data_IF_581426123690
#
_entry.id   IF_581426123690
#
_cell.length_a   1.000
_cell.length_b   1.000
_cell.length_c   1.000
_cell.angle_alpha   90.00
_cell.angle_beta   90.00
_cell.angle_gamma   90.00
#
_symmetry.space_group_name_H-M   'P 1'
#
loop_
_entity.id
_entity.type
_entity.pdbx_description
1 polymer ?
#
# COMPACT_ATOMS: atom_id res chain seq x y z
N UNK A 1 -33.14 -8.88 -53.23
CA UNK A 1 -31.43 -8.78 -52.54
C UNK A 1 -31.20 -7.36 -52.40
N UNK A 2 -31.75 -5.98 -51.96
CA UNK A 2 -31.68 -4.74 -51.42
C UNK A 2 -31.93 -4.63 -50.42
N UNK A 3 -32.28 -5.61 -48.73
CA UNK A 3 -32.84 -5.47 -47.48
C UNK A 3 -31.54 -5.91 -46.79
N UNK A 4 -30.78 -6.72 -47.31
CA UNK A 4 -29.78 -7.42 -46.10
C UNK A 4 -28.33 -6.76 -46.18
N UNK A 5 -27.90 -5.86 -47.70
CA UNK A 5 -27.19 -4.59 -47.25
C UNK A 5 -27.37 -3.49 -46.61
N UNK A 6 -29.09 -2.95 -46.30
CA UNK A 6 -29.09 -1.97 -45.14
C UNK A 6 -28.91 -2.03 -43.76
N UNK A 7 -28.81 -3.52 -43.42
CA UNK A 7 -28.72 -4.19 -41.61
C UNK A 7 -27.46 -4.12 -41.65
N UNK A 8 -26.16 -4.33 -42.43
CA UNK A 8 -25.13 -4.57 -42.23
C UNK A 8 -24.47 -3.32 -42.24
N UNK A 9 -24.37 -2.42 -43.03
CA UNK A 9 -23.57 -0.89 -42.99
C UNK A 9 -24.03 -0.67 -41.21
N UNK A 10 -24.96 0.01 -40.49
CA UNK A 10 -25.07 0.31 -39.06
C UNK A 10 -24.00 -0.62 -37.98
N UNK A 11 -24.38 -2.20 -38.46
CA UNK A 11 -23.84 -3.18 -37.71
C UNK A 11 -21.94 -3.06 -37.54
N UNK A 12 -21.43 -3.12 -39.10
CA UNK A 12 -20.24 -2.66 -39.06
C UNK A 12 -19.83 -1.32 -38.47
N UNK A 13 -20.09 -0.05 -38.92
CA UNK A 13 -20.07 1.16 -37.91
C UNK A 13 -20.31 1.00 -36.61
N UNK A 14 -21.27 0.07 -36.01
CA UNK A 14 -21.06 -0.21 -34.36
C UNK A 14 -19.77 -0.84 -33.96
N UNK A 15 -19.14 -1.63 -34.79
CA UNK A 15 -18.06 -2.92 -34.35
C UNK A 15 -17.09 -2.44 -34.88
N UNK A 16 -17.03 -1.22 -36.18
CA UNK A 16 -15.75 -0.37 -35.56
C UNK A 16 -15.13 0.83 -34.83
N UNK A 17 -17.05 1.28 -34.29
CA UNK A 17 -17.14 1.86 -33.22
C UNK A 17 -16.41 1.53 -31.55
N UNK A 18 -16.49 0.66 -31.96
CA UNK A 18 -15.79 -0.27 -30.10
C UNK A 18 -14.54 -1.07 -30.90
N UNK A 19 -14.13 -0.90 -31.94
CA UNK A 19 -12.69 -0.95 -32.01
C UNK A 19 -12.04 0.14 -31.59
N UNK A 20 -12.58 0.81 -31.48
CA UNK A 20 -12.00 2.38 -31.19
C UNK A 20 -11.93 3.25 -29.49
N UNK A 21 -12.50 2.08 -28.73
CA UNK A 21 -12.61 2.32 -27.72
C UNK A 21 -10.90 2.07 -27.21
N UNK A 22 -10.05 2.62 -26.46
CA UNK A 22 -8.85 2.16 -25.84
C UNK A 22 -9.13 1.73 -24.47
N UNK A 23 -8.11 0.54 -24.21
CA UNK A 23 -8.16 0.06 -22.69
C UNK A 23 -8.27 0.79 -21.72
N UNK A 24 -8.97 0.99 -20.65
CA UNK A 24 -8.51 1.27 -18.86
C UNK A 24 -7.27 0.91 -19.16
N UNK A 25 -6.13 1.70 -18.40
CA UNK A 25 -4.65 1.42 -17.23
C UNK A 25 -5.42 0.47 -16.23
N UNK A 26 -3.66 -0.08 -16.09
CA UNK A 26 -4.10 -0.82 -14.88
C UNK A 26 -3.91 0.10 -13.98
N UNK A 27 -4.86 -0.31 -12.58
CA UNK A 27 -4.34 -0.17 -11.56
C UNK A 27 -2.54 -0.56 -10.52
N UNK A 28 -1.72 0.70 -10.22
CA UNK A 28 -0.71 0.45 -9.75
C UNK A 28 -0.88 -0.50 -8.21
N UNK A 29 0.43 -1.56 -8.15
CA UNK A 29 0.54 -2.15 -7.01
C UNK A 29 1.32 -1.08 -5.80
N UNK A 30 0.88 -1.63 -4.78
CA UNK A 30 1.57 -1.20 -3.57
C UNK A 30 2.56 -2.14 -2.77
N UNK A 31 3.26 -2.28 -2.56
CA UNK A 31 4.53 -3.17 -2.31
C UNK A 31 5.19 -2.81 -0.98
N UNK A 32 4.99 -3.35 0.33
CA UNK A 32 5.49 -3.02 1.58
C UNK A 32 6.14 -3.81 2.12
N UNK A 33 7.54 -3.36 2.77
CA UNK A 33 8.55 -4.09 3.70
C UNK A 33 8.62 -3.62 4.95
N UNK A 34 8.64 -5.13 5.97
CA UNK A 34 8.35 -4.30 7.09
C UNK A 34 9.98 -4.65 7.72
N UNK A 35 10.24 -3.93 8.46
CA UNK A 35 12.09 -3.78 9.18
C UNK A 35 11.70 -3.23 10.39
N UNK A 36 12.67 -4.38 11.45
CA UNK A 36 12.90 -4.39 12.74
C UNK A 36 13.73 -4.13 13.11
N UNK A 37 14.07 -3.16 14.14
CA UNK A 37 15.02 -2.52 14.76
C UNK A 37 15.14 -2.98 16.42
N UNK A 38 15.52 -3.53 17.00
CA UNK A 38 15.29 -3.48 18.46
C UNK A 38 13.93 -3.91 18.58
N UNK A 39 13.39 -4.74 17.68
CA UNK A 39 12.06 -5.52 18.49
C UNK A 39 11.98 -7.18 18.64
N UNK A 40 10.92 -7.51 19.72
CA UNK A 40 10.69 -8.21 20.17
C UNK A 40 9.77 -9.08 19.63
N UNK A 41 8.81 -8.60 19.18
CA UNK A 41 7.42 -9.29 18.58
C UNK A 41 6.89 -8.16 17.72
N UNK A 42 6.02 -8.81 16.92
CA UNK A 42 5.46 -7.66 15.82
C UNK A 42 4.25 -8.93 15.36
N UNK A 43 3.19 -7.88 15.29
CA UNK A 43 1.84 -8.44 14.81
C UNK A 43 1.08 -7.29 13.42
N UNK A 44 0.65 -7.68 12.62
CA UNK A 44 -0.65 -7.14 11.79
C UNK A 44 -1.43 -8.11 10.77
N UNK A 45 -2.94 -7.30 11.15
CA UNK A 45 -3.72 -8.29 9.97
C UNK A 45 -3.77 -8.03 8.48
N UNK A 46 -2.76 -8.18 7.96
CA UNK A 46 -2.10 -7.81 6.76
C UNK A 46 -1.87 -9.06 5.93
N UNK A 47 -2.85 -9.45 5.52
CA UNK A 47 -2.23 -11.04 5.04
C UNK A 47 -1.58 -11.42 3.89
N UNK A 48 -0.53 -10.28 3.19
CA UNK A 48 -0.02 -10.23 2.43
C UNK A 48 1.97 -10.26 3.36
N UNK A 49 1.60 -10.23 4.49
CA UNK A 49 2.84 -10.43 4.98
C UNK A 49 2.31 -11.81 6.12
N UNK A 50 3.17 -12.63 5.87
CA UNK A 50 3.32 -14.13 6.50
C UNK A 50 3.94 -14.49 7.52
N UNK A 51 3.74 -15.37 8.43
CA UNK A 51 4.41 -15.99 9.79
C UNK A 51 5.57 -15.85 9.53
N UNK A 52 6.31 -15.52 10.05
CA UNK A 52 7.97 -15.78 9.91
C UNK A 52 8.47 -14.66 8.65
N UNK A 53 7.75 -13.74 8.08
CA UNK A 53 8.55 -13.17 7.35
C UNK A 53 10.20 -12.52 7.66
N UNK A 54 10.47 -12.24 5.99
CA UNK A 54 11.73 -11.87 6.13
C UNK A 54 11.23 -10.17 5.85
N UNK A 55 12.56 -9.59 6.37
CA UNK A 55 12.62 -8.28 6.84
C UNK A 55 13.45 -7.51 5.86
N UNK A 56 13.63 -8.43 5.28
CA UNK A 56 14.71 -7.64 3.20
C UNK A 56 13.71 -7.52 1.99
N UNK A 57 12.59 -8.95 2.50
CA UNK A 57 11.88 -8.44 1.21
C UNK A 57 10.19 -7.84 1.16
N UNK A 58 9.72 -6.98 0.34
CA UNK A 58 8.93 -6.44 -0.23
C UNK A 58 7.62 -7.59 -0.52
N UNK A 59 6.32 -7.31 -0.20
CA UNK A 59 5.10 -7.83 -0.33
C UNK A 59 4.16 -7.22 -0.85
N UNK A 60 3.31 -7.27 -1.67
CA UNK A 60 2.37 -6.78 -2.54
C UNK A 60 1.35 -7.11 -1.81
N UNK A 61 0.88 -5.72 -0.99
CA UNK A 61 -0.07 -5.38 -0.24
C UNK A 61 -1.48 -4.85 -0.87
N UNK A 62 -2.23 -5.34 -0.48
CA UNK A 62 -4.04 -4.97 -1.05
C UNK A 62 -4.36 -3.39 -0.20
N UNK A 63 -4.78 -2.66 -1.33
CA UNK A 63 -4.94 -1.12 -0.62
C UNK A 63 -6.40 -1.47 0.49
N UNK A 64 -6.06 -0.72 1.48
CA UNK A 64 -6.93 -1.28 2.75
C UNK A 64 -6.48 -0.41 3.74
N UNK A 65 -7.15 -0.51 5.39
CA UNK A 65 -7.14 -0.33 6.62
C UNK A 65 -6.53 -1.53 7.06
N UNK A 66 -5.09 -1.32 7.95
CA UNK A 66 -4.48 -2.80 8.73
C UNK A 66 -4.35 -2.38 10.43
N UNK A 67 -5.06 -3.49 11.09
CA UNK A 67 -4.11 -2.69 12.24
C UNK A 67 -2.44 -3.50 12.34
N UNK A 68 -2.06 -3.05 13.34
CA UNK A 68 -0.36 -3.15 13.95
C UNK A 68 -0.46 -2.90 15.46
N UNK A 69 0.56 -3.98 15.64
CA UNK A 69 1.56 -4.07 17.07
C UNK A 69 2.80 -4.47 17.12
N UNK A 70 3.78 -4.04 17.61
CA UNK A 70 4.84 -4.13 18.11
C UNK A 70 5.40 -3.90 19.43
N UNK A 71 6.27 -5.08 19.98
CA UNK A 71 7.33 -4.38 21.04
C UNK A 71 8.53 -4.74 21.24
N UNK A 72 9.15 -3.81 21.60
CA UNK A 72 10.78 -3.18 21.72
C UNK A 72 11.77 -3.95 22.60
N UNK A 73 12.36 -4.32 22.58
CA UNK A 73 14.11 -4.88 23.70
C UNK A 73 13.99 -4.35 25.12
N UNK A 74 13.62 -3.13 25.05
CA UNK A 74 13.55 -2.12 26.21
C UNK A 74 12.33 -2.05 26.62
N UNK A 75 10.72 -2.74 26.33
CA UNK A 75 9.87 -2.91 26.70
C UNK A 75 8.82 -1.92 26.41
N UNK A 76 9.54 -1.02 25.88
CA UNK A 76 8.76 -0.10 24.77
C UNK A 76 7.27 -0.67 24.24
N UNK A 77 6.32 -0.17 24.26
CA UNK A 77 4.96 -0.95 23.07
C UNK A 77 4.73 0.09 22.23
N UNK A 78 4.12 -0.17 20.78
CA UNK A 78 3.71 0.61 19.57
C UNK A 78 2.72 0.17 19.23
N UNK A 79 1.27 0.36 19.29
CA UNK A 79 -0.05 -0.39 18.82
C UNK A 79 -0.70 1.19 17.63
N UNK A 80 -1.07 0.43 16.50
CA UNK A 80 -2.30 1.34 15.72
C UNK A 80 -2.35 0.76 14.29
N UNK A 81 -2.93 1.94 13.36
CA UNK A 81 -3.36 1.34 12.24
C UNK A 81 -2.68 2.09 10.95
N UNK A 82 -2.42 1.49 10.08
CA UNK A 82 -1.89 2.07 9.27
C UNK A 82 -2.82 1.43 7.73
N UNK A 83 -3.36 2.90 6.48
CA UNK A 83 -4.01 2.57 5.48
C UNK A 83 -3.18 2.71 4.14
N UNK A 84 -3.28 1.45 3.25
CA UNK A 84 -3.03 1.92 1.91
C UNK A 84 -3.68 2.40 1.01
N UNK A 85 -3.61 3.01 0.22
CA UNK A 85 -3.79 3.49 -0.99
C UNK A 85 -3.42 3.11 -2.39
N UNK A 86 -3.51 2.86 -3.47
CA UNK A 86 -2.54 2.62 -4.79
C UNK A 86 -3.28 3.66 -5.76
N UNK A 87 -2.13 4.00 -6.62
CA UNK A 87 -2.38 4.75 -8.35
C UNK A 87 -3.40 3.84 -8.58
N UNK A 88 -4.60 4.39 -9.21
CA UNK A 88 -5.60 3.82 -10.41
C UNK A 88 -5.31 4.27 -11.27
N UNK A 89 -4.94 3.49 -12.91
CA UNK A 89 -4.97 3.53 -13.85
C UNK A 89 -6.46 4.67 -14.73
N UNK A 90 -5.63 5.63 -15.40
CA UNK A 90 -6.25 6.18 -15.98
C UNK A 90 -7.44 5.18 -16.73
N UNK A 91 -8.94 6.19 -16.95
CA UNK A 91 -9.82 5.82 -18.25
C UNK A 91 -9.45 5.34 -19.71
N UNK A 92 -9.31 4.51 -20.47
CA UNK A 92 -9.47 4.60 -21.81
C UNK A 92 -10.38 5.67 -22.66
N UNK A 93 -9.85 6.17 -23.62
CA UNK A 93 -11.00 6.82 -24.38
C UNK A 93 -10.92 6.37 -25.66
N UNK A 94 -11.52 7.26 -26.73
CA UNK A 94 -11.78 7.23 -28.22
C UNK A 94 -10.09 7.36 -28.64
N UNK A 95 -9.85 6.33 -29.22
CA UNK A 95 -8.29 6.09 -29.67
C UNK A 95 -7.68 6.12 -28.75
N UNK A 96 -7.24 5.90 -27.70
CA UNK A 96 -6.72 6.02 -26.38
C UNK A 96 -6.63 5.44 -25.79
N UNK A 97 -5.65 4.71 -25.40
CA UNK A 97 -5.46 3.72 -23.94
C UNK A 97 -5.06 4.64 -22.65
N UNK A 98 -5.70 4.14 -21.49
CA UNK A 98 -5.63 4.59 -20.30
C UNK A 98 -4.21 4.38 -19.97
N UNK A 99 -3.36 5.55 -19.39
CA UNK A 99 -1.85 5.09 -18.58
C UNK A 99 -2.38 4.31 -17.58
N UNK A 100 -1.09 3.15 -17.19
CA UNK A 100 -0.99 2.34 -16.05
C UNK A 100 -1.03 3.46 -14.82
N UNK A 101 -1.76 3.08 -13.31
CA UNK A 101 -1.46 3.49 -12.32
C UNK A 101 0.15 3.05 -12.05
N UNK A 102 0.84 3.64 -11.13
CA UNK A 102 2.45 3.36 -11.43
C UNK A 102 2.48 2.51 -10.36
N UNK A 103 3.75 1.73 -10.10
CA UNK A 103 3.96 1.12 -8.52
C UNK A 103 4.85 1.51 -7.50
N UNK A 104 4.06 1.50 -6.02
CA UNK A 104 5.13 2.02 -5.57
C UNK A 104 5.54 1.22 -4.00
N UNK A 105 6.72 1.54 -3.66
CA UNK A 105 7.50 0.26 -2.39
C UNK A 105 7.24 1.24 -1.19
N UNK A 106 7.23 0.61 0.05
CA UNK A 106 7.42 1.92 1.17
C UNK A 106 7.79 0.07 1.86
N UNK A 107 9.12 0.98 2.62
CA UNK A 107 9.50 0.44 4.30
C UNK A 107 8.96 1.07 5.39
N UNK A 108 7.95 -0.24 5.55
CA UNK A 108 7.51 0.47 7.29
C UNK A 108 8.79 0.18 8.56
N UNK A 109 9.91 0.69 8.87
CA UNK A 109 10.30 0.31 10.00
C UNK A 109 9.14 0.82 11.62
N UNK A 110 9.78 -0.19 12.08
CA UNK A 110 9.43 -0.52 13.36
C UNK A 110 10.44 -0.36 14.40
N UNK A 111 10.64 0.92 15.21
CA UNK A 111 11.86 0.60 16.76
C UNK A 111 10.86 1.28 17.64
N UNK A 112 12.49 1.65 18.45
CA UNK A 112 11.89 1.91 20.27
C UNK A 112 11.57 3.23 19.94
N UNK A 113 11.84 4.09 19.10
CA UNK A 113 11.72 6.10 19.23
C UNK A 113 9.95 5.43 18.20
N UNK A 114 9.39 4.60 17.83
CA UNK A 114 8.20 4.63 16.84
C UNK A 114 8.17 4.47 15.46
N UNK A 115 6.96 4.69 14.71
CA UNK A 115 7.50 4.07 13.57
C UNK A 115 8.35 4.96 12.48
N UNK A 116 8.81 4.33 11.00
CA UNK A 116 9.10 5.31 10.61
C UNK A 116 8.69 4.93 9.19
N UNK A 117 8.63 5.51 8.16
CA UNK A 117 7.89 4.96 6.89
C UNK A 117 9.37 5.83 6.30
N UNK A 118 9.53 5.00 5.11
CA UNK A 118 10.52 5.18 3.74
C UNK A 118 9.50 4.83 2.32
N UNK A 119 10.13 5.45 1.55
CA UNK A 119 9.83 4.74 0.01
C UNK A 119 10.56 5.15 -1.26
N UNK A 120 10.55 4.60 -1.98
CA UNK A 120 11.42 4.75 -3.10
C UNK A 120 11.20 5.59 -4.00
N UNK A 121 11.59 6.86 -4.83
CA UNK A 121 11.46 7.49 -5.70
C UNK A 121 12.46 8.35 -6.76
N UNK A 122 12.29 7.72 -7.67
CA UNK A 122 13.75 8.50 -8.65
C UNK A 122 14.85 7.69 -8.17
N UNK A 123 14.77 6.57 -8.11
CA UNK A 123 16.30 5.46 -7.42
C UNK A 123 16.85 5.56 -5.91
N UNK A 124 15.85 6.71 -5.55
CA UNK A 124 16.09 7.26 -4.20
C UNK A 124 15.27 6.81 -3.17
N UNK A 125 15.93 6.08 -2.17
CA UNK A 125 15.01 6.47 -0.72
C UNK A 125 14.68 7.63 -0.11
N UNK A 126 13.25 7.97 0.09
CA UNK A 126 12.96 9.52 0.97
C UNK A 126 11.93 8.94 2.05
N UNK A 127 12.53 9.80 3.11
CA UNK A 127 11.85 9.89 4.34
C UNK A 127 11.02 9.89 4.61
N UNK A 128 9.69 9.88 5.16
CA UNK A 128 8.47 10.61 4.86
C UNK A 128 8.80 11.15 6.80
N UNK A 129 8.36 12.36 6.93
CA UNK A 129 8.59 13.23 8.25
C UNK A 129 7.10 13.21 8.65
N UNK A 130 6.72 12.63 10.21
CA UNK A 130 5.73 12.47 10.91
C UNK A 130 5.40 14.24 10.85
N UNK A 131 3.84 13.72 10.66
CA UNK A 131 2.74 14.59 10.90
C UNK A 131 2.82 15.49 12.39
N UNK A 132 3.03 14.23 13.30
CA UNK A 132 2.85 14.51 14.85
C UNK A 132 3.25 13.71 15.13
N UNK A 133 3.96 14.09 16.15
CA UNK A 133 4.68 12.96 17.23
C UNK A 133 4.74 14.56 19.25
N UNK A 134 4.06 13.30 19.61
CA UNK A 134 4.11 13.31 20.69
C UNK A 134 4.60 12.53 21.69
N UNK A 135 5.26 12.28 22.98
CA UNK A 135 5.96 11.45 23.71
C UNK A 135 5.43 9.81 23.42
N UNK A 136 3.60 10.48 23.58
CA UNK A 136 3.31 8.86 23.51
C UNK A 136 2.11 8.64 21.51
N UNK A 137 2.73 9.30 20.75
CA UNK A 137 1.73 9.09 19.83
C UNK A 137 2.24 9.58 18.27
N UNK A 138 2.33 8.57 17.34
CA UNK A 138 3.07 9.37 15.94
C UNK A 138 1.59 9.56 14.79
N UNK A 139 2.07 10.13 14.19
CA UNK A 139 1.03 10.25 12.84
C UNK A 139 1.99 10.56 11.99
N UNK A 140 2.17 9.75 10.62
CA UNK A 140 2.26 9.82 9.68
C UNK A 140 1.95 9.60 8.23
N UNK A 141 1.89 10.76 7.35
CA UNK A 141 0.86 11.07 6.43
C UNK A 141 2.05 10.81 4.93
N UNK A 142 2.13 10.23 4.17
CA UNK A 142 2.44 10.04 2.95
C UNK A 142 1.04 10.48 2.19
N UNK A 143 1.34 11.78 0.97
CA UNK A 143 0.38 11.61 0.17
C UNK A 143 0.91 12.85 -1.16
N UNK A 144 1.34 12.16 -1.56
CA UNK A 144 1.73 12.40 -3.21
C UNK A 144 0.13 12.98 -4.44
N UNK A 145 -0.40 12.51 -4.24
CA UNK A 145 -1.87 12.68 -4.52
C UNK A 145 -2.15 11.27 -5.99
N UNK A 146 -1.24 10.18 -6.04
CA UNK A 146 -0.98 9.06 -6.72
C UNK A 146 -1.17 8.25 -5.40
N UNK A 147 -0.52 8.16 -4.43
CA UNK A 147 -0.78 7.09 -3.25
C UNK A 147 -0.57 7.66 -2.09
N UNK A 148 -1.39 7.14 -0.90
CA UNK A 148 -1.05 7.86 0.47
C UNK A 148 -1.27 6.41 1.28
N UNK A 149 -0.15 6.45 2.28
CA UNK A 149 -0.10 6.00 3.44
C UNK A 149 -0.65 6.74 4.73
N UNK A 150 -0.59 6.28 5.48
CA UNK A 150 -1.43 7.20 6.66
C UNK A 150 -1.30 6.21 7.87
N UNK A 151 -0.29 6.28 8.40
CA UNK A 151 0.15 5.48 10.25
C UNK A 151 -0.54 6.88 11.18
N UNK A 152 -0.95 6.03 12.57
CA UNK A 152 -1.17 6.13 13.96
C UNK A 152 -1.21 5.35 14.70
N UNK A 153 -0.08 5.84 15.10
CA UNK A 153 0.45 4.59 16.51
C UNK A 153 0.34 5.43 18.06
N UNK A 154 -0.10 4.77 18.69
CA UNK A 154 0.16 5.67 19.96
C UNK A 154 0.84 4.26 21.02
N UNK A 155 2.04 4.72 21.37
CA UNK A 155 2.95 4.35 22.77
C UNK A 155 2.11 3.51 24.10
N UNK A 156 2.45 1.74 24.18
CA UNK A 156 1.47 1.80 25.23
C UNK A 156 2.33 1.49 26.27
N UNK A 157 2.18 1.61 27.53
CA UNK A 157 3.22 1.46 28.83
C UNK A 157 3.41 0.25 29.60
N UNK A 158 3.32 -0.89 28.23
CA UNK A 158 3.48 -2.60 28.72
C UNK A 158 2.20 -3.38 29.05
N UNK A 159 1.36 -3.22 27.97
CA UNK A 159 -0.51 -3.74 28.13
C UNK A 159 0.38 -5.21 26.82
N UNK A 160 0.78 -6.06 27.25
CA UNK A 160 0.89 -7.40 26.89
C UNK A 160 1.26 -7.62 25.56
N UNK A 161 2.05 -9.10 25.31
CA UNK A 161 2.57 -9.21 23.99
C UNK A 161 0.88 -9.64 23.01
N UNK A 162 1.13 -9.20 21.73
CA UNK A 162 0.50 -9.80 20.35
C UNK A 162 0.11 -11.24 21.13
N UNK A 163 -1.41 -11.58 21.02
CA UNK A 163 -1.92 -12.56 21.20
C UNK A 163 -1.18 -13.56 20.13
N UNK A 164 -1.09 -13.59 19.03
CA UNK A 164 -0.56 -14.32 17.98
C UNK A 164 0.63 -13.61 16.93
N UNK A 165 1.63 -13.12 17.63
CA UNK A 165 2.58 -12.54 16.57
C UNK A 165 3.12 -13.08 15.08
N UNK A 166 3.36 -12.74 14.28
CA UNK A 166 3.70 -12.88 12.91
C UNK A 166 5.34 -12.95 13.11
N UNK A 167 6.20 -12.41 14.00
CA UNK A 167 7.46 -12.32 14.39
C UNK A 167 7.86 -12.08 15.37
N UNK A 168 8.34 -13.61 16.56
CA UNK A 168 8.97 -13.35 17.17
C UNK A 168 10.62 -13.34 17.61
N UNK A 169 11.18 -12.61 18.10
CA UNK A 169 12.87 -12.01 17.97
C UNK A 169 13.04 -13.88 18.67
N UNK A 170 14.36 -14.54 18.08
CA UNK A 170 14.71 -15.75 19.04
C UNK A 170 15.53 -15.50 19.84
#
# INVERSE_FOLDING_TARGET
MKRTITMLLPLAIALLLMGCMGSNGRDGQVYLRLRLIDVTSYWDDNEAIPYGFSTEVYYTSRAGNYEFEYQCTDGTEWEGTYRLRRNLGELGGFMRNGADGLDRYYTFTCRIEGPKLTFYEDGKEKVVTPLHTDDDMIEIIHDDGAYQIHIKATRNGGKGKAENPKYIAR
#
